data_IF_765304206508
#
_entry.id   IF_765304206508
#
_cell.length_a   1.000
_cell.length_b   1.000
_cell.length_c   1.000
_cell.angle_alpha   90.00
_cell.angle_beta   90.00
_cell.angle_gamma   90.00
#
_symmetry.space_group_name_H-M   'P 1'
#
loop_
_entity.id
_entity.type
_entity.pdbx_description
1 polymer ?
#
# COMPACT_ATOMS: atom_id res chain seq x y z
N UNK A 1 -4.80 -7.74 56.40
CA UNK A 1 -5.11 -7.45 56.13
C UNK A 1 -5.03 -7.14 55.25
N UNK A 2 -5.02 -6.89 54.94
CA UNK A 2 -4.61 -6.86 54.02
C UNK A 2 -4.54 -6.24 53.51
N UNK A 3 -4.44 -6.62 52.73
CA UNK A 3 -4.57 -6.18 52.12
C UNK A 3 -4.24 -5.57 51.10
N UNK A 4 -4.12 -5.66 50.96
CA UNK A 4 -4.10 -5.23 50.20
C UNK A 4 -4.15 -4.86 48.82
N UNK A 5 -3.65 -5.12 48.80
CA UNK A 5 -3.64 -4.28 47.74
C UNK A 5 -3.66 -4.89 46.61
N UNK A 6 -3.56 -4.59 46.61
CA UNK A 6 -3.70 -4.12 45.67
C UNK A 6 -4.16 -4.34 44.51
N UNK A 7 -3.92 -3.86 44.57
CA UNK A 7 -4.17 -3.35 43.24
C UNK A 7 -3.59 -3.08 42.50
N UNK A 8 -3.03 -2.84 42.21
CA UNK A 8 -3.05 -2.49 41.84
C UNK A 8 -2.84 -2.47 40.68
N UNK A 9 -2.52 -2.83 40.37
CA UNK A 9 -2.70 -2.64 39.83
C UNK A 9 -2.78 -2.87 39.24
N UNK A 10 -2.81 -2.78 38.74
CA UNK A 10 -3.34 -2.45 37.78
C UNK A 10 -3.21 -1.76 37.01
N UNK A 11 -2.77 -1.95 37.20
CA UNK A 11 -3.08 -1.31 36.41
C UNK A 11 -2.47 -0.68 35.63
N UNK A 12 -2.02 -1.11 35.68
CA UNK A 12 -1.71 -1.03 34.65
C UNK A 12 -2.32 -0.94 33.76
N UNK A 13 -1.45 -0.81 33.98
CA UNK A 13 -2.08 -1.27 32.63
C UNK A 13 -2.52 -0.97 32.36
N UNK A 14 -2.35 -0.62 32.22
CA UNK A 14 -2.70 -0.61 31.05
C UNK A 14 -2.88 0.09 30.25
N UNK A 15 -2.27 0.09 30.83
CA UNK A 15 -2.20 1.08 29.95
C UNK A 15 -1.58 1.04 28.63
N UNK A 16 -1.77 0.54 28.84
CA UNK A 16 -1.67 0.67 28.31
C UNK A 16 -1.53 0.70 27.06
N UNK A 17 -1.85 0.18 27.79
CA UNK A 17 -1.83 0.38 26.61
C UNK A 17 -2.27 1.12 25.74
N UNK A 18 -1.84 1.25 26.12
CA UNK A 18 -2.25 2.35 25.19
C UNK A 18 -1.69 2.31 23.85
N UNK A 19 -2.94 1.74 22.83
CA UNK A 19 -2.39 1.54 21.67
C UNK A 19 -1.48 2.59 20.97
N UNK A 20 -0.11 2.36 20.13
CA UNK A 20 0.06 3.39 19.36
C UNK A 20 -0.33 4.00 18.53
N UNK A 21 -0.93 5.49 18.26
CA UNK A 21 -1.95 5.51 17.47
C UNK A 21 -1.33 5.28 16.15
N UNK A 22 -0.17 5.74 15.33
CA UNK A 22 0.46 6.05 14.57
C UNK A 22 1.03 4.35 13.64
N UNK A 23 0.20 3.22 14.33
CA UNK A 23 0.78 1.89 13.95
C UNK A 23 -0.28 1.50 12.84
N UNK A 24 -1.67 2.22 13.45
CA UNK A 24 -2.71 1.64 12.23
C UNK A 24 -2.75 2.80 11.10
N UNK A 25 -1.99 3.32 10.88
CA UNK A 25 -2.03 4.08 9.52
C UNK A 25 -1.15 3.94 8.42
N UNK A 26 -0.36 2.50 8.47
CA UNK A 26 0.00 1.99 7.72
C UNK A 26 -0.33 0.58 7.71
N UNK A 27 -0.42 0.30 5.50
CA UNK A 27 -0.94 -1.20 5.36
C UNK A 27 0.39 -1.35 4.04
N UNK A 28 0.39 -3.14 4.23
CA UNK A 28 1.04 -3.64 3.08
C UNK A 28 -0.09 -4.46 2.66
N UNK A 29 -0.08 -4.76 1.56
CA UNK A 29 -1.08 -4.85 0.28
C UNK A 29 -0.18 -6.42 -0.95
N UNK A 30 -0.32 -7.12 -1.11
CA UNK A 30 0.16 -7.78 -2.16
C UNK A 30 -0.34 -7.94 -3.56
N UNK A 31 0.36 -7.26 -4.50
CA UNK A 31 0.22 -7.63 -5.33
C UNK A 31 0.10 -8.60 -5.79
N UNK A 32 -1.46 -8.76 -6.82
CA UNK A 32 -1.78 -10.37 -7.06
C UNK A 32 -1.52 -10.00 -8.91
N UNK A 33 -1.11 -11.04 -9.32
CA UNK A 33 -0.46 -10.86 -10.76
C UNK A 33 -2.40 -10.77 -11.87
N UNK A 34 -2.02 -10.51 -12.62
CA UNK A 34 -3.29 -10.40 -13.65
C UNK A 34 -3.49 -11.27 -14.52
N UNK A 35 -3.94 -12.33 -14.29
CA UNK A 35 -3.91 -13.41 -15.78
C UNK A 35 -2.52 -14.14 -15.43
N UNK A 36 -1.92 -14.41 -16.43
CA UNK A 36 -0.85 -14.82 -16.33
C UNK A 36 0.63 -13.94 -16.74
N UNK A 37 0.07 -12.76 -16.39
CA UNK A 37 1.30 -11.66 -16.34
C UNK A 37 2.55 -11.72 -15.51
N UNK A 38 2.64 -12.83 -14.39
CA UNK A 38 3.53 -12.96 -13.87
C UNK A 38 4.02 -11.58 -13.10
N UNK A 39 3.79 -10.10 -13.10
CA UNK A 39 3.70 -9.79 -12.22
C UNK A 39 3.38 -9.61 -10.84
N UNK A 40 4.09 -9.56 -9.85
CA UNK A 40 3.82 -9.61 -8.24
C UNK A 40 4.63 -8.61 -7.48
N UNK A 41 4.64 -8.65 -6.36
CA UNK A 41 5.27 -7.45 -5.51
C UNK A 41 4.44 -7.38 -4.32
N UNK A 42 4.42 -5.61 -3.38
CA UNK A 42 3.83 -5.15 -2.91
C UNK A 42 3.36 -3.88 -2.90
N UNK A 43 2.45 -3.36 -1.85
CA UNK A 43 2.27 -1.89 -2.01
C UNK A 43 2.74 -1.39 -0.81
N UNK A 44 3.01 -0.40 -0.43
CA UNK A 44 3.30 0.25 1.08
C UNK A 44 2.76 1.07 1.18
N UNK A 45 1.95 1.77 2.13
CA UNK A 45 0.87 2.65 2.64
C UNK A 45 0.68 3.56 3.84
N UNK A 46 1.58 4.69 4.01
CA UNK A 46 1.63 5.42 5.01
C UNK A 46 0.73 6.67 5.14
N UNK A 47 -0.66 6.74 6.26
CA UNK A 47 -1.41 8.48 6.09
C UNK A 47 -0.12 9.39 6.80
N UNK A 48 -0.57 10.13 6.15
CA UNK A 48 0.64 11.25 6.02
C UNK A 48 -0.28 12.27 7.89
N UNK A 49 0.64 12.60 8.49
CA UNK A 49 -0.02 13.58 9.92
C UNK A 49 -1.09 14.42 9.52
N UNK A 50 -0.83 15.03 8.29
CA UNK A 50 -1.54 16.43 8.14
C UNK A 50 -2.03 16.41 6.59
N UNK A 51 -2.51 14.68 6.27
CA UNK A 51 -2.98 14.34 5.31
C UNK A 51 -2.75 14.29 4.13
N UNK A 52 -3.03 13.10 3.10
CA UNK A 52 -2.41 12.63 2.18
C UNK A 52 -1.77 10.93 2.51
N UNK A 53 -1.19 10.41 1.96
CA UNK A 53 -0.89 9.27 2.03
C UNK A 53 0.44 8.94 1.21
N UNK A 54 1.19 8.44 1.53
CA UNK A 54 2.57 7.92 1.06
C UNK A 54 2.23 6.50 0.33
N UNK A 55 2.63 6.32 -0.63
CA UNK A 55 2.39 5.12 -1.61
C UNK A 55 3.59 4.99 -2.11
N UNK A 56 3.92 3.72 -1.99
CA UNK A 56 5.51 3.04 -2.50
C UNK A 56 4.96 1.87 -3.06
N UNK A 57 5.07 1.62 -3.98
CA UNK A 57 5.19 -0.07 -5.07
C UNK A 57 6.07 -0.40 -5.54
N UNK A 58 6.41 -1.91 -4.76
CA UNK A 58 7.06 -2.62 -5.43
C UNK A 58 7.02 -3.87 -6.06
N UNK A 59 7.36 -3.39 -7.70
CA UNK A 59 6.75 -4.39 -9.04
C UNK A 59 7.98 -5.66 -8.89
N UNK A 60 7.61 -7.12 -8.76
CA UNK A 60 9.09 -8.28 -9.88
C UNK A 60 8.07 -9.02 -11.00
N UNK A 61 8.71 -9.98 -11.54
CA UNK A 61 8.64 -10.34 -12.64
C UNK A 61 8.69 -9.23 -14.08
N UNK A 62 8.57 -8.44 -14.25
CA UNK A 62 8.84 -7.31 -14.81
C UNK A 62 9.72 -7.64 -16.45
N UNK A 63 9.45 -7.54 -17.33
CA UNK A 63 10.51 -7.47 -18.41
C UNK A 63 11.14 -6.19 -18.25
N UNK A 64 12.81 -6.86 -18.27
CA UNK A 64 13.54 -5.43 -17.97
C UNK A 64 13.99 -4.98 -19.36
N UNK A 65 13.64 -3.43 -18.90
CA UNK A 65 14.02 -2.13 -19.60
C UNK A 65 12.42 -1.53 -20.38
N UNK A 66 11.23 -2.40 -19.67
CA UNK A 66 9.89 -1.93 -20.23
C UNK A 66 9.64 -0.72 -18.98
N UNK A 67 8.75 -0.14 -19.81
CA UNK A 67 8.13 0.76 -18.72
C UNK A 67 6.93 0.32 -18.09
N UNK A 68 6.62 1.06 -17.49
CA UNK A 68 5.32 0.40 -16.14
C UNK A 68 5.08 1.47 -15.78
N UNK A 69 3.47 1.56 -15.37
CA UNK A 69 2.45 2.82 -14.80
C UNK A 69 1.92 2.13 -13.62
N UNK A 70 1.98 3.36 -12.56
CA UNK A 70 1.15 2.71 -11.38
C UNK A 70 0.38 3.71 -11.16
N UNK A 71 -1.43 3.00 -10.54
CA UNK A 71 -2.73 4.06 -10.37
C UNK A 71 -2.86 3.69 -9.18
N UNK A 72 -3.75 4.29 -8.44
CA UNK A 72 -4.93 3.75 -7.67
C UNK A 72 -5.77 4.34 -7.62
N UNK A 73 -7.15 3.82 -6.81
CA UNK A 73 -8.24 3.58 -7.42
C UNK A 73 -9.22 3.72 -5.71
N UNK A 74 -10.78 4.15 -6.33
CA UNK A 74 -11.45 4.28 -4.98
C UNK A 74 -11.62 2.48 -4.91
N UNK A 75 -12.25 2.38 -5.69
CA UNK A 75 -12.57 0.77 -6.10
C UNK A 75 -11.35 -0.02 -5.31
N UNK A 76 -12.08 -1.29 -5.03
CA UNK A 76 -11.21 -2.61 -4.41
C UNK A 76 -10.70 -3.15 -5.50
N UNK A 77 -11.11 -3.04 -6.72
CA UNK A 77 -10.63 -4.07 -7.89
C UNK A 77 -9.52 -3.45 -9.05
N UNK A 78 -8.68 -2.56 -8.75
CA UNK A 78 -8.59 -1.74 -9.92
C UNK A 78 -9.40 -1.31 -11.22
N UNK A 79 -10.51 -0.66 -10.60
CA UNK A 79 -11.54 -0.32 -11.81
C UNK A 79 -11.87 1.28 -11.81
N UNK A 80 -11.56 1.66 -12.92
CA UNK A 80 -12.13 3.14 -13.26
C UNK A 80 -12.80 3.43 -12.26
N UNK A 81 -12.85 4.88 -11.86
CA UNK A 81 -12.03 5.90 -12.30
C UNK A 81 -10.70 6.13 -11.52
N UNK A 82 -9.66 5.94 -12.54
CA UNK A 82 -7.78 6.03 -11.72
C UNK A 82 -7.26 7.13 -11.69
N UNK A 83 -6.19 7.38 -10.85
CA UNK A 83 -5.40 8.59 -10.43
C UNK A 83 -3.95 7.98 -10.94
N UNK A 84 -3.38 8.90 -11.23
CA UNK A 84 -1.70 7.99 -11.67
C UNK A 84 -1.01 8.45 -10.24
N UNK A 85 -0.50 7.28 -10.17
CA UNK A 85 1.11 7.52 -9.03
C UNK A 85 2.22 8.35 -9.64
N UNK A 86 2.68 6.98 -10.34
CA UNK A 86 3.48 7.42 -11.38
C UNK A 86 4.08 6.21 -12.54
N UNK A 87 5.02 7.04 -13.33
CA UNK A 87 5.74 5.90 -14.21
C UNK A 87 6.92 5.51 -13.50
N UNK A 88 7.23 3.85 -14.22
CA UNK A 88 9.16 3.67 -13.80
C UNK A 88 9.64 2.17 -15.14
N UNK A 89 10.57 2.13 -14.81
CA UNK A 89 10.94 0.89 -16.05
C UNK A 89 11.54 0.12 -15.12
N UNK A 90 11.34 -1.19 -15.57
CA UNK A 90 12.34 -2.32 -14.94
C UNK A 90 13.45 -2.43 -15.25
N UNK A 91 14.00 -2.93 -14.09
CA UNK A 91 15.69 -2.78 -14.03
C UNK A 91 15.97 -4.05 -14.71
N UNK A 92 17.49 -4.86 -14.79
CA UNK A 92 17.71 -5.93 -15.63
C UNK A 92 17.31 -7.08 -14.65
N UNK A 93 16.92 -7.13 -13.40
CA UNK A 93 16.24 -8.18 -12.83
C UNK A 93 15.02 -8.56 -13.06
N UNK A 94 13.83 -7.21 -13.14
CA UNK A 94 12.86 -7.49 -13.59
C UNK A 94 11.82 -6.87 -11.98
N UNK A 95 12.96 -6.24 -11.75
CA UNK A 95 12.29 -5.17 -10.67
C UNK A 95 11.96 -3.66 -10.95
N UNK A 96 10.81 -3.12 -10.67
CA UNK A 96 10.99 -1.67 -10.68
C UNK A 96 9.76 -1.33 -9.11
N UNK A 97 10.09 0.25 -9.12
CA UNK A 97 9.42 0.53 -8.17
C UNK A 97 9.05 2.04 -8.37
N UNK A 98 7.86 2.55 -8.11
CA UNK A 98 7.82 4.02 -7.45
C UNK A 98 7.17 4.51 -6.24
N UNK A 99 7.39 5.75 -6.05
CA UNK A 99 7.25 6.15 -4.73
C UNK A 99 6.32 7.64 -4.71
N UNK A 100 5.38 7.66 -4.61
CA UNK A 100 4.49 8.88 -4.64
C UNK A 100 3.33 8.77 -3.15
N UNK A 101 3.38 10.64 -3.13
CA UNK A 101 2.61 11.51 -2.15
C UNK A 101 0.79 11.36 -3.05
N UNK A 102 0.40 11.02 -2.56
CA UNK A 102 -1.00 11.60 -2.60
C UNK A 102 -1.95 12.35 -2.02
N UNK A 103 -2.79 13.08 -2.36
CA UNK A 103 -3.34 13.88 -1.67
C UNK A 103 -4.62 13.07 -0.96
N UNK A 104 -5.63 11.83 -1.39
CA UNK A 104 -6.19 11.03 -1.20
C UNK A 104 -5.94 10.24 0.55
N UNK A 105 -6.30 10.46 1.26
CA UNK A 105 -6.15 9.78 2.47
C UNK A 105 -6.17 8.36 2.55
N UNK A 106 -5.39 7.61 3.24
CA UNK A 106 -5.52 6.14 3.57
C UNK A 106 -6.94 5.22 3.02
N UNK A 107 -7.83 5.91 4.13
CA UNK A 107 -8.84 4.92 3.85
C UNK A 107 -9.81 5.57 2.32
N UNK A 108 -9.43 6.36 1.47
CA UNK A 108 -9.98 6.10 0.26
C UNK A 108 -8.77 5.39 -0.47
N UNK A 109 -8.27 4.95 -0.52
CA UNK A 109 -7.54 4.10 -1.55
C UNK A 109 -7.74 2.92 -1.32
N UNK A 110 -8.85 2.56 -2.39
CA UNK A 110 -9.55 0.59 -2.27
C UNK A 110 -8.37 0.12 -3.18
N UNK A 111 -7.61 0.25 -4.03
CA UNK A 111 -6.44 -0.41 -5.00
C UNK A 111 -5.45 -0.21 -5.46
N UNK A 112 -4.26 -0.46 -5.40
CA UNK A 112 -3.32 0.39 -6.76
C UNK A 112 -3.03 -1.39 -7.66
N UNK A 113 -2.74 -0.73 -8.95
CA UNK A 113 -2.42 -1.31 -10.11
C UNK A 113 -1.10 -1.52 -10.32
N UNK A 114 -0.80 -2.00 -11.25
CA UNK A 114 1.02 -1.92 -12.00
C UNK A 114 0.12 -1.85 -13.60
N UNK A 115 0.36 -1.32 -14.17
CA UNK A 115 -0.18 -1.80 -15.53
C UNK A 115 1.04 -1.49 -16.50
N UNK A 116 0.82 -1.76 -18.06
CA UNK A 116 2.30 -1.47 -19.03
C UNK A 116 2.00 -0.27 -19.36
N UNK A 117 3.19 0.36 -19.73
CA UNK A 117 3.47 1.38 -20.41
C UNK A 117 3.46 2.55 -19.31
N UNK A 118 3.80 3.65 -20.46
CA UNK A 118 3.84 4.97 -19.49
C UNK A 118 2.23 5.59 -19.34
N UNK A 119 1.22 4.97 -20.26
CA UNK A 119 -0.18 5.41 -19.83
C UNK A 119 -0.91 4.60 -19.42
N UNK A 120 -2.13 4.40 -19.25
CA UNK A 120 -3.31 3.70 -18.53
C UNK A 120 -3.36 2.12 -19.73
N UNK A 121 -2.31 1.40 -19.45
CA UNK A 121 -2.15 0.15 -20.26
C UNK A 121 -3.00 -1.05 -19.53
N UNK A 122 -2.33 -2.27 -20.24
CA UNK A 122 -2.94 -4.01 -20.15
C UNK A 122 -3.00 -3.70 -18.22
N UNK A 123 -3.67 -4.22 -17.17
CA UNK A 123 -3.51 -4.31 -16.20
C UNK A 123 -2.42 -6.03 -16.09
N UNK A 124 -1.04 -5.56 -15.30
CA UNK A 124 -0.41 -6.17 -14.95
C UNK A 124 -0.61 -7.09 -13.53
N UNK A 125 -1.05 -6.40 -12.39
CA UNK A 125 -0.91 -6.22 -11.25
C UNK A 125 -2.19 -5.57 -10.82
N UNK A 126 -2.72 -5.82 -9.34
CA UNK A 126 -3.76 -5.15 -8.48
C UNK A 126 -3.59 -5.70 -6.93
N UNK A 127 -3.72 -4.85 -6.43
CA UNK A 127 -3.23 -4.64 -4.84
C UNK A 127 -4.43 -3.79 -4.11
N UNK A 128 -5.44 -4.85 -3.55
CA UNK A 128 -6.17 -4.73 -2.65
C UNK A 128 -5.93 -4.03 -1.73
N UNK A 129 -6.41 -2.63 -1.62
CA UNK A 129 -6.32 -2.25 -0.29
C UNK A 129 -6.91 -2.46 0.90
N UNK A 130 -8.79 -2.10 0.64
CA UNK A 130 -10.10 -2.35 1.43
C UNK A 130 -10.83 -3.05 0.83
#
# INVERSE_FOLDING_TARGET
MKKTIAPLSLLLVILGASAVPGAEHHVKADLVPNGDSGVSGFVQLTQMPHGGTNVHVIAKGLHPGTVYSSFYYESSNCTEPADPLGTFTANPGGVGQVHGKIDDDLDEVGSVSVRLGPGYGDLQACAKIH
#
